data_IF_006296407266
#
_entry.id   IF_006296407266
#
_cell.length_a   1.000
_cell.length_b   1.000
_cell.length_c   1.000
_cell.angle_alpha   90.00
_cell.angle_beta   90.00
_cell.angle_gamma   90.00
#
_symmetry.space_group_name_H-M   'P 1'
#
loop_
_entity.id
_entity.type
_entity.pdbx_description
1 polymer ?
#
# COMPACT_ATOMS: atom_id res chain seq x y z
N UNK A 1 -3.78 -10.33 -35.14
CA UNK A 1 -4.28 -8.48 -35.79
C UNK A 1 -2.94 -8.18 -35.34
N UNK A 2 -2.41 -7.08 -35.66
CA UNK A 2 -1.62 -5.98 -34.76
C UNK A 2 -2.19 -5.30 -33.78
N UNK A 3 -1.81 -5.72 -32.58
CA UNK A 3 -2.39 -4.41 -30.99
C UNK A 3 -1.99 -3.46 -31.76
N UNK A 4 -2.67 -2.21 -31.13
CA UNK A 4 -2.85 -0.67 -31.11
C UNK A 4 -1.32 -0.22 -30.71
N UNK A 5 -0.74 -1.12 -29.99
CA UNK A 5 0.86 -0.81 -29.68
C UNK A 5 1.88 -0.96 -30.80
N UNK A 6 1.70 -1.97 -31.65
CA UNK A 6 2.17 -2.42 -33.16
C UNK A 6 1.92 -1.38 -34.08
N UNK A 7 0.58 -0.80 -33.82
CA UNK A 7 0.21 0.67 -35.02
C UNK A 7 1.04 1.46 -34.81
N UNK A 8 1.30 2.00 -33.15
CA UNK A 8 2.07 3.34 -32.81
C UNK A 8 3.60 3.10 -33.10
N UNK A 9 3.79 1.68 -32.91
CA UNK A 9 5.16 1.02 -32.92
C UNK A 9 5.80 1.48 -34.54
N UNK A 10 4.94 1.47 -36.05
CA UNK A 10 4.75 1.74 -36.78
C UNK A 10 4.53 3.22 -37.36
N UNK A 11 4.25 3.96 -36.82
CA UNK A 11 3.66 5.07 -36.99
C UNK A 11 2.87 5.39 -37.82
N UNK A 12 1.85 4.33 -37.31
CA UNK A 12 0.73 4.61 -38.05
C UNK A 12 -0.45 4.89 -37.09
N UNK A 13 0.18 5.28 -35.65
CA UNK A 13 -0.94 5.97 -35.26
C UNK A 13 -0.12 6.44 -34.42
N UNK A 14 -0.31 8.46 -34.01
CA UNK A 14 0.64 9.11 -32.88
C UNK A 14 0.18 8.29 -31.77
N UNK A 15 1.45 8.85 -30.83
CA UNK A 15 1.98 8.74 -29.80
C UNK A 15 2.50 9.86 -29.05
N UNK A 16 2.43 10.42 -27.76
CA UNK A 16 3.13 11.40 -27.28
C UNK A 16 4.20 10.73 -26.37
N UNK A 17 5.97 10.03 -27.56
CA UNK A 17 7.01 9.48 -27.01
C UNK A 17 7.43 10.47 -25.92
N UNK A 18 8.21 9.38 -25.05
CA UNK A 18 9.24 10.04 -24.04
C UNK A 18 10.79 9.23 -24.28
N UNK A 19 10.32 8.20 -24.63
CA UNK A 19 12.05 7.34 -24.91
C UNK A 19 11.75 6.93 -25.57
N UNK A 20 12.80 6.50 -26.75
CA UNK A 20 12.54 5.22 -28.05
C UNK A 20 14.26 4.97 -27.68
N UNK A 21 14.42 3.67 -28.12
CA UNK A 21 15.92 2.93 -28.40
C UNK A 21 15.24 1.95 -29.56
N UNK A 22 16.63 1.30 -30.13
CA UNK A 22 16.34 -0.01 -31.29
C UNK A 22 15.02 -0.87 -30.57
N UNK A 23 15.24 -1.04 -29.73
CA UNK A 23 13.98 -2.41 -29.29
C UNK A 23 12.97 -2.09 -28.20
N UNK A 24 12.72 -0.97 -27.57
CA UNK A 24 11.64 -0.49 -26.63
C UNK A 24 11.45 1.02 -27.19
N UNK A 25 9.86 1.02 -26.66
CA UNK A 25 9.54 2.35 -26.94
C UNK A 25 8.38 2.65 -25.51
N UNK A 26 8.84 3.95 -24.96
CA UNK A 26 7.77 4.54 -23.84
C UNK A 26 6.91 6.15 -24.63
N UNK A 27 5.86 5.86 -24.33
CA UNK A 27 4.70 6.99 -24.12
C UNK A 27 3.90 6.96 -23.50
N UNK A 28 2.82 8.36 -23.23
CA UNK A 28 2.13 8.78 -22.18
C UNK A 28 0.57 7.95 -22.55
N UNK A 29 0.50 7.43 -21.47
CA UNK A 29 -1.04 7.01 -21.41
C UNK A 29 -1.82 7.63 -22.05
N UNK A 30 -2.69 7.78 -22.69
CA UNK A 30 -3.92 8.60 -23.44
C UNK A 30 -5.23 8.67 -22.20
N UNK A 31 -5.20 7.55 -21.46
CA UNK A 31 -6.18 6.99 -20.44
C UNK A 31 -5.63 7.05 -18.84
N UNK A 32 -4.84 8.40 -18.51
CA UNK A 32 -3.90 8.38 -17.63
C UNK A 32 -4.84 8.25 -16.15
N UNK A 33 -3.99 7.64 -15.29
CA UNK A 33 -4.44 7.88 -13.69
C UNK A 33 -4.34 8.75 -13.11
N UNK A 34 -3.05 9.16 -13.14
CA UNK A 34 -2.34 10.52 -12.67
C UNK A 34 -1.51 11.21 -14.26
N UNK A 35 -0.85 12.20 -13.74
CA UNK A 35 -0.01 12.62 -14.59
C UNK A 35 1.30 12.29 -14.99
N UNK A 36 1.25 12.24 -16.27
CA UNK A 36 2.37 11.46 -16.22
C UNK A 36 2.65 10.02 -16.22
N UNK A 37 1.80 9.08 -16.28
CA UNK A 37 1.78 7.46 -16.21
C UNK A 37 1.94 7.47 -17.84
N UNK A 38 3.41 6.63 -17.68
CA UNK A 38 3.65 6.19 -18.77
C UNK A 38 3.40 4.84 -19.50
N UNK A 39 3.69 4.63 -20.32
CA UNK A 39 3.73 2.93 -20.68
C UNK A 39 4.82 2.80 -21.11
N UNK A 40 5.47 1.49 -20.87
CA UNK A 40 6.93 0.92 -21.42
C UNK A 40 6.59 -0.41 -22.37
N UNK A 41 7.44 -0.68 -23.53
CA UNK A 41 7.14 -1.68 -24.07
C UNK A 41 8.22 -2.02 -25.23
N UNK A 42 8.07 -3.07 -26.02
CA UNK A 42 8.74 -3.28 -26.26
C UNK A 42 8.55 -3.21 -27.78
N UNK A 43 9.05 -3.01 -28.93
CA UNK A 43 9.21 -3.24 -30.30
C UNK A 43 8.11 -4.38 -30.97
N UNK A 44 8.68 -5.21 -30.29
CA UNK A 44 8.58 -6.58 -31.24
C UNK A 44 7.68 -7.15 -30.30
N UNK A 45 5.97 -6.98 -30.78
CA UNK A 45 4.79 -7.57 -30.12
C UNK A 45 4.99 -9.20 -29.45
N UNK A 46 4.73 -9.26 -28.14
CA UNK A 46 5.07 -9.89 -27.40
C UNK A 46 3.48 -10.25 -26.32
N UNK A 47 2.73 -11.03 -26.41
CA UNK A 47 1.31 -10.13 -25.98
C UNK A 47 1.52 -10.10 -24.37
N UNK A 48 2.30 -11.35 -23.86
CA UNK A 48 2.55 -11.47 -22.34
C UNK A 48 3.71 -10.67 -21.72
N UNK A 49 4.05 -10.12 -20.71
CA UNK A 49 4.92 -10.03 -20.32
C UNK A 49 6.38 -11.21 -19.70
N UNK A 50 5.62 -12.32 -19.42
CA UNK A 50 6.55 -13.41 -19.20
C UNK A 50 7.02 -14.15 -20.30
N UNK A 51 6.37 -14.23 -21.57
CA UNK A 51 6.17 -14.92 -22.48
C UNK A 51 7.67 -14.23 -22.99
N UNK A 52 8.39 -12.90 -22.47
CA UNK A 52 9.37 -12.87 -23.06
C UNK A 52 10.75 -13.52 -22.99
N UNK A 53 11.72 -13.80 -23.93
CA UNK A 53 12.86 -14.08 -23.05
C UNK A 53 13.58 -13.59 -22.19
N UNK A 54 14.33 -14.28 -21.00
CA UNK A 54 14.47 -13.67 -20.41
C UNK A 54 15.95 -12.44 -20.32
N UNK A 55 16.19 -12.27 -21.23
CA UNK A 55 17.19 -10.91 -22.26
C UNK A 55 16.28 -10.14 -22.22
N UNK A 56 15.05 -10.42 -23.13
CA UNK A 56 14.06 -9.05 -23.65
C UNK A 56 13.64 -8.99 -22.26
N UNK A 57 12.79 -9.44 -21.06
CA UNK A 57 12.26 -9.40 -20.02
C UNK A 57 13.15 -8.04 -19.80
N UNK A 58 14.59 -8.38 -18.93
CA UNK A 58 15.44 -7.65 -18.26
C UNK A 58 15.70 -6.42 -19.07
N UNK A 59 15.55 -6.61 -20.57
CA UNK A 59 16.24 -5.27 -21.48
C UNK A 59 14.96 -4.24 -20.99
N UNK A 60 13.86 -4.49 -21.43
CA UNK A 60 12.67 -3.84 -21.05
C UNK A 60 12.43 -3.23 -19.81
N UNK A 61 12.87 -3.98 -18.61
CA UNK A 61 12.94 -3.18 -17.25
C UNK A 61 14.25 -2.71 -17.01
N UNK A 62 15.28 -2.66 -17.76
CA UNK A 62 16.78 -1.67 -17.58
C UNK A 62 15.98 -0.51 -18.62
N UNK A 63 15.22 -0.60 -19.27
CA UNK A 63 14.91 0.54 -20.34
C UNK A 63 13.72 1.46 -19.35
N UNK A 64 12.75 0.47 -19.07
CA UNK A 64 11.54 1.16 -17.66
C UNK A 64 12.33 1.93 -16.58
N UNK A 65 12.94 1.63 -15.71
CA UNK A 65 13.95 2.14 -15.01
C UNK A 65 14.68 3.51 -15.24
N UNK A 66 14.98 3.64 -16.41
CA UNK A 66 15.75 5.13 -17.19
C UNK A 66 14.40 5.73 -17.67
N UNK A 67 13.82 5.56 -18.21
CA UNK A 67 12.36 6.33 -18.06
C UNK A 67 11.99 6.76 -16.86
N UNK A 68 11.39 6.19 -15.57
CA UNK A 68 11.25 6.13 -14.56
C UNK A 68 11.60 7.21 -13.91
N UNK A 69 13.05 7.31 -14.05
CA UNK A 69 13.86 8.84 -13.28
C UNK A 69 13.43 9.94 -14.17
N UNK A 70 13.35 9.92 -15.65
CA UNK A 70 12.54 11.29 -16.72
C UNK A 70 11.20 11.01 -15.98
N UNK A 71 9.97 10.39 -15.65
CA UNK A 71 8.73 10.46 -15.54
C UNK A 71 8.99 11.11 -14.27
N UNK A 72 9.98 11.00 -13.17
CA UNK A 72 9.94 11.57 -11.80
C UNK A 72 10.45 12.74 -11.66
N UNK A 73 11.20 13.33 -12.50
CA UNK A 73 12.01 14.50 -12.56
C UNK A 73 11.03 15.58 -12.69
N UNK A 74 10.23 15.25 -13.97
CA UNK A 74 9.32 15.60 -15.06
C UNK A 74 8.27 15.85 -14.07
N UNK A 75 7.67 15.01 -13.33
CA UNK A 75 6.09 14.67 -11.95
C UNK A 75 6.75 14.59 -10.81
N UNK A 76 6.93 15.75 -9.97
CA UNK A 76 7.64 15.32 -8.36
C UNK A 76 6.43 14.43 -7.85
N UNK A 77 6.94 13.33 -7.64
CA UNK A 77 5.86 12.02 -6.82
C UNK A 77 6.87 12.01 -5.95
N UNK A 78 6.43 10.92 -5.09
CA UNK A 78 6.98 10.09 -3.56
C UNK A 78 7.62 9.24 -4.46
N UNK A 79 7.19 8.07 -5.23
CA UNK A 79 8.10 7.13 -5.94
C UNK A 79 6.90 7.16 -6.95
N UNK A 80 7.99 6.13 -8.05
CA UNK A 80 7.39 5.66 -9.55
C UNK A 80 6.54 4.16 -9.26
N UNK A 81 5.81 4.03 -8.74
CA UNK A 81 4.90 2.52 -9.30
C UNK A 81 5.43 2.09 -10.41
N UNK A 82 5.22 0.55 -10.47
CA UNK A 82 5.07 -0.27 -11.48
C UNK A 82 4.30 -1.60 -11.40
N UNK A 83 3.55 -1.57 -12.52
CA UNK A 83 2.72 -2.02 -12.80
C UNK A 83 2.38 -2.85 -13.81
N UNK A 84 2.01 -4.24 -14.49
CA UNK A 84 1.50 -5.15 -14.90
C UNK A 84 0.94 -5.66 -15.18
N UNK A 85 -0.55 -5.46 -15.98
CA UNK A 85 -2.02 -5.65 -15.84
C UNK A 85 -2.03 -6.98 -16.97
N UNK A 86 -1.97 -6.10 -18.48
CA UNK A 86 -1.89 -7.01 -19.90
C UNK A 86 -3.54 -7.32 -20.04
N UNK A 87 -4.22 -7.00 -19.55
CA UNK A 87 -5.96 -6.96 -20.19
C UNK A 87 -6.26 -6.16 -20.80
N UNK A 88 -5.92 -4.83 -21.22
CA UNK A 88 -6.19 -4.31 -22.06
C UNK A 88 -5.43 -3.99 -23.58
N UNK A 89 -4.16 -4.22 -23.59
CA UNK A 89 -3.65 -4.10 -24.83
C UNK A 89 -3.15 -5.97 -25.04
N UNK A 90 -3.34 -6.74 -25.84
CA UNK A 90 -2.34 -8.17 -25.91
C UNK A 90 -1.06 -7.50 -26.30
N UNK A 91 -0.03 -6.78 -25.71
CA UNK A 91 1.41 -6.36 -26.28
C UNK A 91 2.00 -6.04 -25.18
N UNK A 92 3.00 -6.51 -24.22
CA UNK A 92 3.64 -6.67 -23.21
C UNK A 92 3.71 -5.22 -22.96
N UNK A 93 3.86 -4.86 -22.00
CA UNK A 93 3.39 -2.90 -21.13
C UNK A 93 4.09 -3.32 -19.83
N UNK A 94 4.39 -2.05 -19.34
CA UNK A 94 5.00 -1.98 -17.73
C UNK A 94 4.24 -0.49 -17.60
N UNK A 95 3.35 -0.54 -16.49
CA UNK A 95 2.82 0.81 -16.25
C UNK A 95 4.14 1.58 -15.56
N UNK A 96 4.37 3.30 -15.49
CA UNK A 96 4.90 3.51 -14.85
C UNK A 96 4.05 4.86 -14.23
N UNK A 97 3.27 4.77 -12.97
CA UNK A 97 2.55 5.67 -12.34
C UNK A 97 3.61 6.68 -11.72
N UNK A 98 3.32 7.79 -11.28
CA UNK A 98 3.72 8.83 -10.45
C UNK A 98 2.71 8.42 -8.96
N UNK A 99 3.54 8.06 -7.94
CA UNK A 99 2.37 8.00 -6.85
C UNK A 99 2.80 8.95 -5.37
N UNK A 100 2.12 9.52 -5.01
CA UNK A 100 2.21 10.39 -4.01
C UNK A 100 1.41 9.23 -2.35
N UNK A 101 0.46 8.49 -2.86
CA UNK A 101 -0.62 7.49 -2.02
C UNK A 101 -0.34 5.78 -2.48
N UNK A 102 -1.00 4.90 -1.94
CA UNK A 102 -1.20 3.65 -3.11
C UNK A 102 -2.40 4.02 -3.74
N UNK A 103 -3.23 4.61 -3.01
CA UNK A 103 -4.26 4.76 -4.11
C UNK A 103 -4.47 5.67 -5.15
N UNK A 104 -3.23 5.82 -5.61
CA UNK A 104 -2.88 6.40 -6.76
C UNK A 104 -2.77 5.09 -7.87
N UNK A 105 -2.10 4.57 -7.57
CA UNK A 105 -2.50 3.12 -8.67
C UNK A 105 -3.34 2.14 -8.44
N UNK A 106 -4.39 3.06 -7.83
CA UNK A 106 -5.78 1.83 -8.62
C UNK A 106 -6.80 1.90 -9.68
N UNK A 107 -6.91 1.14 -10.25
CA UNK A 107 -7.01 1.13 -11.63
C UNK A 107 -8.00 1.11 -11.77
N UNK A 108 -9.13 0.53 -10.91
CA UNK A 108 -10.69 1.15 -10.86
C UNK A 108 -10.82 2.56 -10.60
N UNK A 109 -9.85 3.82 -10.01
CA UNK A 109 -10.09 5.08 -10.13
C UNK A 109 -10.58 5.60 -11.38
N UNK A 110 -11.26 6.50 -11.50
CA UNK A 110 -11.86 7.12 -13.21
C UNK A 110 -10.03 8.11 -13.21
N UNK A 111 -10.49 7.66 -14.60
CA UNK A 111 -8.82 8.02 -15.41
C UNK A 111 -9.40 9.66 -15.71
N UNK A 112 -7.89 10.35 -15.67
CA UNK A 112 -8.04 11.87 -15.79
C UNK A 112 -8.05 12.43 -16.93
N UNK A 113 -8.70 13.40 -17.42
CA UNK A 113 -8.28 13.94 -19.07
C UNK A 113 -7.37 14.96 -18.63
N UNK A 114 -6.81 14.82 -19.58
CA UNK A 114 -5.22 15.73 -19.90
C UNK A 114 -5.44 16.41 -21.12
N UNK A 115 -5.24 17.62 -21.04
CA UNK A 115 -5.19 18.27 -22.25
C UNK A 115 -4.20 18.04 -23.25
N UNK A 116 -4.37 17.85 -24.59
CA UNK A 116 -3.04 17.90 -25.51
C UNK A 116 -2.37 18.36 -25.12
N UNK A 117 -1.96 20.13 -24.99
CA UNK A 117 -1.02 20.64 -24.99
C UNK A 117 -0.31 20.48 -23.53
N UNK A 118 -0.61 20.09 -22.55
CA UNK A 118 -0.27 19.53 -21.14
C UNK A 118 0.58 18.03 -21.51
N UNK A 119 -0.10 17.33 -22.29
CA UNK A 119 0.09 15.97 -23.08
C UNK A 119 1.93 16.15 -23.59
N UNK A 120 2.05 17.23 -24.24
CA UNK A 120 2.83 17.32 -24.80
C UNK A 120 3.93 18.02 -24.23
N UNK A 121 3.94 18.76 -23.58
CA UNK A 121 4.72 19.42 -22.66
C UNK A 121 5.30 18.60 -21.27
N UNK A 122 4.18 17.63 -21.38
CA UNK A 122 4.69 16.62 -20.13
C UNK A 122 5.63 15.45 -21.18
N UNK A 123 5.54 14.99 -22.54
CA UNK A 123 6.02 14.23 -22.81
C UNK A 123 7.97 14.49 -23.11
N UNK A 124 7.85 16.05 -23.70
CA UNK A 124 9.13 16.48 -23.68
C UNK A 124 9.88 16.94 -22.32
N UNK A 125 9.18 17.49 -20.95
CA UNK A 125 10.05 17.21 -20.02
C UNK A 125 10.21 15.89 -19.41
N UNK A 126 9.39 15.27 -19.85
CA UNK A 126 10.30 13.96 -19.23
C UNK A 126 11.26 13.41 -20.56
N UNK A 127 10.97 13.40 -21.90
CA UNK A 127 12.14 12.95 -22.54
C UNK A 127 13.50 14.04 -22.23
N UNK A 128 13.19 15.28 -22.14
CA UNK A 128 14.43 15.85 -21.58
C UNK A 128 15.39 15.33 -20.32
N UNK A 129 14.61 14.64 -19.71
CA UNK A 129 15.35 13.93 -18.39
C UNK A 129 15.20 12.61 -18.27
N UNK A 130 15.08 11.63 -19.33
CA UNK A 130 15.38 10.14 -19.45
C UNK A 130 16.94 9.95 -19.70
N UNK A 131 17.50 9.78 -18.86
CA UNK A 131 19.43 9.40 -19.20
C UNK A 131 19.62 8.27 -20.20
N UNK A 132 20.74 8.83 -21.00
CA UNK A 132 20.81 7.93 -21.91
C UNK A 132 21.40 6.43 -21.58
N UNK A 133 20.98 5.43 -22.01
CA UNK A 133 21.57 4.12 -21.72
C UNK A 133 22.92 3.88 -21.37
N UNK A 134 23.57 3.78 -20.13
CA UNK A 134 24.78 3.33 -19.78
C UNK A 134 24.92 1.69 -19.97
N UNK A 135 26.42 2.06 -20.66
CA UNK A 135 26.66 0.48 -21.00
C UNK A 135 27.13 -0.44 -19.86
N UNK A 136 26.20 -1.25 -19.31
CA UNK A 136 26.54 -1.77 -18.29
C UNK A 136 27.20 -3.30 -18.58
N UNK A 137 27.87 -3.53 -18.38
CA UNK A 137 28.77 -4.96 -18.46
C UNK A 137 28.36 -5.42 -16.89
N UNK A 138 27.24 -6.52 -17.03
CA UNK A 138 26.50 -7.57 -16.29
C UNK A 138 27.39 -8.31 -15.10
N UNK A 139 28.26 -8.29 -14.17
CA UNK A 139 29.13 -9.12 -13.37
C UNK A 139 28.06 -9.98 -12.35
N UNK A 140 28.07 -11.19 -12.94
CA UNK A 140 26.66 -12.28 -12.62
C UNK A 140 27.26 -12.02 -10.85
N UNK A 141 26.60 -11.63 -9.87
CA UNK A 141 26.63 -12.32 -8.70
C UNK A 141 25.68 -13.31 -8.29
N UNK A 142 26.80 -14.65 -8.44
CA UNK A 142 25.74 -15.82 -7.42
C UNK A 142 24.87 -15.33 -6.35
N UNK A 143 23.86 -15.12 -6.42
CA UNK A 143 23.53 -15.75 -5.26
C UNK A 143 22.99 -17.34 -4.86
N UNK A 144 23.19 -17.61 -3.40
CA UNK A 144 23.10 -18.75 -2.85
C UNK A 144 21.80 -19.12 -2.90
N UNK A 145 21.31 -20.07 -3.53
CA UNK A 145 20.01 -21.00 -3.05
C UNK A 145 19.26 -20.87 -1.98
N UNK A 146 18.01 -20.31 -1.33
CA UNK A 146 17.18 -19.82 -0.46
C UNK A 146 16.13 -20.95 -0.41
N UNK A 147 16.44 -22.13 0.22
CA UNK A 147 15.12 -23.91 0.43
C UNK A 147 13.86 -22.78 0.54
N UNK A 148 12.99 -23.49 -0.25
CA UNK A 148 11.45 -23.43 -0.62
C UNK A 148 10.47 -24.47 0.64
N UNK A 149 9.61 -24.30 1.56
CA UNK A 149 8.58 -24.93 1.47
C UNK A 149 7.25 -24.38 1.66
N UNK A 150 6.57 -23.74 1.15
CA UNK A 150 5.30 -24.53 0.88
C UNK A 150 4.76 -24.70 2.24
N UNK A 151 3.22 -24.14 1.83
CA UNK A 151 2.22 -24.68 0.69
C UNK A 151 1.06 -23.31 1.01
N UNK A 152 0.40 -23.38 -0.24
CA UNK A 152 -1.20 -22.93 0.08
C UNK A 152 -2.07 -23.49 1.00
N UNK A 153 -2.80 -22.75 1.77
CA UNK A 153 -4.09 -23.31 2.38
C UNK A 153 -4.67 -21.92 2.51
N UNK A 154 -5.91 -21.97 1.61
CA UNK A 154 -7.18 -21.03 1.35
C UNK A 154 -8.09 -21.71 2.43
N UNK A 155 -8.66 -20.10 3.59
CA UNK A 155 -9.66 -20.74 4.44
C UNK A 155 -10.61 -19.62 4.62
N UNK A 156 -11.48 -19.95 3.71
CA UNK A 156 -12.84 -18.66 3.77
C UNK A 156 -13.37 -18.63 5.69
N UNK A 157 -14.43 -17.78 5.47
CA UNK A 157 -15.13 -16.77 6.46
C UNK A 157 -15.26 -17.56 8.00
N UNK A 158 -15.39 -16.79 8.52
CA UNK A 158 -16.11 -17.46 10.19
C UNK A 158 -16.65 -15.90 10.47
N UNK A 159 -17.67 -16.19 10.46
CA UNK A 159 -19.11 -15.30 11.29
C UNK A 159 -18.68 -15.29 12.17
N UNK A 160 -18.56 -14.03 13.28
CA UNK A 160 -19.55 -13.41 14.72
C UNK A 160 -18.75 -12.25 15.66
N UNK A 161 -19.35 -11.61 15.90
CA UNK A 161 -20.65 -12.06 16.01
C UNK A 161 -21.33 -10.55 16.69
N UNK A 162 -22.89 -10.04 16.53
CA UNK A 162 -23.65 -8.92 16.98
C UNK A 162 -23.22 -7.75 17.67
N UNK A 163 -23.08 -6.90 17.41
CA UNK A 163 -22.64 -5.92 18.39
C UNK A 163 -24.23 -5.27 19.37
N UNK A 164 -24.33 -5.69 20.21
CA UNK A 164 -25.13 -5.06 21.19
C UNK A 164 -25.74 -3.80 21.45
N UNK A 165 -26.90 -2.85 20.73
CA UNK A 165 -26.68 -1.77 20.95
C UNK A 165 -27.54 -1.41 22.10
N UNK A 166 -27.16 0.30 22.30
CA UNK A 166 -27.86 1.39 22.65
C UNK A 166 -27.71 1.31 24.48
N UNK A 167 -26.86 2.28 24.30
CA UNK A 167 -26.63 3.10 25.37
C UNK A 167 -26.09 4.34 24.52
N UNK A 168 -25.70 5.35 25.40
CA UNK A 168 -24.87 6.53 24.84
C UNK A 168 -24.20 6.15 25.63
N UNK A 169 -22.83 5.43 24.86
CA UNK A 169 -21.45 5.41 25.50
C UNK A 169 -20.13 6.39 25.02
N UNK A 170 -20.64 7.65 25.53
CA UNK A 170 -19.96 8.59 25.59
C UNK A 170 -18.46 8.74 25.11
N UNK A 171 -17.51 7.39 25.68
CA UNK A 171 -16.39 6.62 25.14
C UNK A 171 -16.46 6.24 24.52
N UNK A 172 -16.81 5.29 23.74
CA UNK A 172 -16.97 4.54 22.34
C UNK A 172 -17.20 5.87 21.65
N UNK A 173 -18.13 6.59 21.82
CA UNK A 173 -18.74 8.16 20.33
C UNK A 173 -17.37 8.91 19.97
N UNK A 174 -16.21 9.00 21.48
CA UNK A 174 -15.39 10.12 21.05
C UNK A 174 -14.30 8.84 20.61
N UNK A 175 -13.82 7.57 20.85
CA UNK A 175 -12.66 7.10 20.30
C UNK A 175 -13.34 6.70 18.64
N UNK A 176 -14.51 6.73 18.66
CA UNK A 176 -15.20 6.54 17.05
C UNK A 176 -14.55 8.17 16.32
N UNK A 177 -14.68 9.38 16.80
CA UNK A 177 -14.46 10.37 16.19
C UNK A 177 -12.64 10.51 16.18
N UNK A 178 -12.27 9.78 16.75
CA UNK A 178 -10.24 9.87 17.18
C UNK A 178 -10.20 9.35 15.96
N UNK A 179 -10.77 8.12 15.52
CA UNK A 179 -9.57 6.79 14.96
C UNK A 179 -10.78 7.29 13.57
N UNK A 180 -11.96 8.59 12.91
CA UNK A 180 -12.01 8.32 12.19
C UNK A 180 -11.33 8.11 10.80
N UNK A 181 -11.07 7.94 9.55
CA UNK A 181 -10.08 7.34 8.92
C UNK A 181 -8.43 7.66 9.16
N UNK A 182 -8.12 6.82 10.16
CA UNK A 182 -6.73 6.72 10.95
C UNK A 182 -6.41 5.20 10.56
N UNK A 183 -5.52 4.84 9.75
CA UNK A 183 -4.71 3.67 9.43
C UNK A 183 -3.60 3.34 10.20
N UNK A 184 -3.64 2.15 10.70
CA UNK A 184 -2.20 1.80 11.50
C UNK A 184 -1.45 1.29 10.18
N UNK A 185 -0.06 1.79 10.08
CA UNK A 185 0.93 1.84 9.18
C UNK A 185 1.83 0.39 10.06
N UNK A 186 1.74 -0.50 9.09
CA UNK A 186 2.47 -2.08 8.99
C UNK A 186 3.26 -2.25 8.13
N UNK A 187 3.19 -3.33 7.87
CA UNK A 187 3.58 -3.48 6.14
C UNK A 187 2.35 -3.74 5.46
N UNK A 188 1.31 -3.73 5.83
CA UNK A 188 -0.14 -3.00 5.49
C UNK A 188 -0.56 -1.95 6.19
N UNK A 189 -1.71 -1.30 5.60
CA UNK A 189 -2.77 -0.58 6.38
C UNK A 189 -3.63 -1.45 6.82
N UNK A 190 -3.97 -0.89 8.23
CA UNK A 190 -5.17 -1.81 8.77
C UNK A 190 -5.99 -0.23 9.35
N UNK A 191 -7.25 -0.60 9.30
CA UNK A 191 -8.14 0.31 10.30
C UNK A 191 -8.33 0.45 11.73
N UNK A 192 -8.54 1.04 12.52
CA UNK A 192 -8.27 1.57 13.98
C UNK A 192 -10.11 1.36 14.35
N UNK A 193 -10.29 0.27 14.90
CA UNK A 193 -12.14 0.03 15.11
C UNK A 193 -11.45 0.19 16.37
N UNK A 194 -12.94 0.75 16.54
CA UNK A 194 -13.17 1.57 18.30
C UNK A 194 -13.94 0.85 18.79
N UNK A 195 -13.77 0.69 20.18
CA UNK A 195 -14.42 -0.83 20.85
C UNK A 195 -14.63 -0.52 22.40
N UNK A 196 -15.81 -0.94 22.64
CA UNK A 196 -16.30 -1.10 24.50
C UNK A 196 -16.86 -2.23 24.41
N UNK A 197 -16.60 -2.81 25.57
CA UNK A 197 -16.99 -4.29 26.67
C UNK A 197 -17.07 -3.95 27.95
N UNK A 198 -18.44 -4.64 28.07
CA UNK A 198 -18.37 -4.51 29.67
C UNK A 198 -17.21 -5.52 30.02
N UNK A 199 -16.48 -5.22 31.61
CA UNK A 199 -15.40 -5.92 32.00
C UNK A 199 -15.99 -7.32 32.50
N UNK A 200 -15.21 -8.08 32.03
CA UNK A 200 -15.58 -10.03 32.53
C UNK A 200 -15.40 -9.95 34.21
N UNK A 201 -16.37 -10.63 34.57
CA UNK A 201 -16.51 -11.05 35.84
C UNK A 201 -15.60 -11.44 36.84
N UNK A 202 -14.15 -12.36 35.72
CA UNK A 202 -12.85 -12.69 36.63
C UNK A 202 -11.38 -12.05 36.49
N UNK A 203 -11.96 -10.47 35.56
CA UNK A 203 -11.13 -9.26 35.47
C UNK A 203 -10.42 -10.26 33.36
N UNK A 204 -9.47 -9.49 33.38
CA UNK A 204 -8.63 -9.69 32.30
C UNK A 204 -7.94 -10.94 31.57
N UNK A 205 -8.06 -11.71 31.88
CA UNK A 205 -7.46 -12.88 31.67
C UNK A 205 -6.88 -13.01 30.11
N UNK A 206 -5.91 -13.67 29.91
CA UNK A 206 -5.75 -14.29 28.70
C UNK A 206 -6.43 -15.05 27.41
N UNK A 207 -7.62 -16.07 28.55
CA UNK A 207 -8.66 -16.40 28.00
C UNK A 207 -9.98 -15.31 27.06
N UNK A 208 -10.26 -14.20 27.98
CA UNK A 208 -11.03 -13.37 27.94
C UNK A 208 -10.29 -12.41 26.64
N UNK A 209 -8.99 -12.07 27.16
CA UNK A 209 -8.64 -11.12 25.74
C UNK A 209 -8.51 -11.66 24.50
N UNK A 210 -8.48 -12.95 24.54
CA UNK A 210 -8.77 -13.68 23.18
C UNK A 210 -10.12 -13.66 22.36
N UNK A 211 -10.94 -14.01 23.40
CA UNK A 211 -12.18 -14.03 23.13
C UNK A 211 -12.67 -12.47 22.72
N UNK A 212 -12.30 -11.44 23.42
CA UNK A 212 -12.25 -10.38 23.21
C UNK A 212 -11.82 -9.90 21.72
N UNK A 213 -10.55 -10.13 21.13
CA UNK A 213 -10.23 -10.14 20.03
C UNK A 213 -10.25 -10.68 18.68
N UNK A 214 -11.47 -11.83 19.30
CA UNK A 214 -12.09 -13.02 18.26
C UNK A 214 -10.98 -13.52 17.82
N UNK A 215 -10.00 -14.32 18.54
CA UNK A 215 -9.03 -15.08 18.27
C UNK A 215 -9.19 -16.12 18.82
N UNK A 216 -8.14 -17.72 18.83
CA UNK A 216 -8.44 -18.74 19.14
C UNK A 216 -8.25 -19.05 20.66
N UNK A 217 -8.90 -19.93 21.84
CA UNK A 217 -8.45 -19.65 23.00
C UNK A 217 -7.12 -20.62 23.08
N UNK A 218 -6.23 -19.99 23.84
CA UNK A 218 -4.56 -19.91 23.79
C UNK A 218 -3.74 -19.44 23.08
N UNK A 219 -4.08 -18.82 22.29
CA UNK A 219 -3.36 -17.74 21.40
C UNK A 219 -2.24 -17.36 21.98
N UNK A 220 -1.24 -17.41 22.02
CA UNK A 220 -0.49 -16.42 22.69
C UNK A 220 -0.43 -14.67 23.11
N UNK A 221 -0.43 -14.41 24.02
CA UNK A 221 -0.67 -12.86 24.61
C UNK A 221 0.77 -12.50 24.85
N UNK A 222 0.98 -11.16 23.90
CA UNK A 222 1.98 -10.17 24.61
C UNK A 222 1.61 -8.55 24.64
N UNK A 223 2.16 -8.34 26.04
CA UNK A 223 1.54 -7.30 26.38
C UNK A 223 2.78 -5.91 26.15
N UNK A 224 2.23 -4.94 25.41
CA UNK A 224 2.86 -3.68 25.03
C UNK A 224 2.84 -2.42 25.72
N UNK A 225 3.32 -1.52 26.14
CA UNK A 225 3.13 -0.10 26.39
C UNK A 225 2.52 0.60 25.31
N UNK A 226 1.35 1.71 25.38
CA UNK A 226 0.68 2.23 24.56
C UNK A 226 1.63 3.04 23.41
N UNK A 227 2.69 3.84 24.48
CA UNK A 227 3.68 5.02 24.25
C UNK A 227 4.28 4.11 23.07
N UNK A 228 4.86 3.31 23.42
CA UNK A 228 5.70 2.33 22.50
C UNK A 228 5.50 1.81 21.16
N UNK A 229 4.05 1.13 21.39
CA UNK A 229 3.12 0.65 20.02
C UNK A 229 3.04 2.00 19.52
N UNK A 230 2.68 3.06 19.78
CA UNK A 230 2.47 3.82 18.97
C UNK A 230 3.16 4.45 18.13
N UNK A 231 4.98 4.39 18.79
CA UNK A 231 5.66 5.41 18.76
C UNK A 231 6.39 6.27 17.30
N UNK A 232 5.96 4.85 16.24
CA UNK A 232 6.09 5.62 15.15
C UNK A 232 5.40 6.64 13.87
N UNK A 233 3.85 6.34 14.71
CA UNK A 233 2.54 6.98 14.24
C UNK A 233 2.58 8.12 15.21
N UNK A 234 3.64 8.68 16.57
CA UNK A 234 3.44 10.22 16.90
C UNK A 234 4.70 10.54 17.04
N UNK A 235 5.73 10.39 16.03
CA UNK A 235 6.82 10.86 15.84
C UNK A 235 6.76 12.24 15.44
N UNK A 236 7.27 13.07 15.22
CA UNK A 236 7.70 14.48 15.25
C UNK A 236 7.74 14.79 13.98
N UNK A 237 8.59 13.57 13.07
CA UNK A 237 8.76 14.38 11.33
C UNK A 237 6.98 13.43 10.86
N UNK A 238 6.04 13.00 11.55
CA UNK A 238 4.72 12.52 11.07
C UNK A 238 4.66 11.18 10.69
N UNK A 239 3.65 10.50 10.55
CA UNK A 239 3.61 8.82 10.23
C UNK A 239 3.34 9.06 8.71
N UNK A 240 4.83 8.34 8.11
CA UNK A 240 5.52 8.71 6.66
C UNK A 240 5.57 9.92 6.15
N UNK A 241 5.79 11.12 6.79
CA UNK A 241 5.82 12.43 6.49
C UNK A 241 5.08 13.37 6.60
N UNK A 242 4.27 13.24 7.11
CA UNK A 242 2.67 13.07 7.26
C UNK A 242 2.11 14.19 8.97
N UNK A 243 2.93 15.82 8.93
CA UNK A 243 2.51 15.86 10.54
C UNK A 243 1.17 15.63 11.14
N UNK A 244 0.04 15.97 10.32
CA UNK A 244 -1.40 15.91 10.52
C UNK A 244 -2.13 15.07 11.29
N UNK A 245 -1.52 13.87 10.43
CA UNK A 245 -2.11 12.38 10.79
C UNK A 245 -1.40 11.59 12.03
N UNK A 246 0.34 12.48 12.32
CA UNK A 246 1.06 12.09 13.30
C UNK A 246 0.08 13.07 14.69
N UNK A 247 -0.45 13.97 14.23
CA UNK A 247 -0.92 15.07 15.61
C UNK A 247 -2.10 14.52 16.16
N UNK A 248 -2.86 13.67 14.62
CA UNK A 248 -4.61 13.36 15.11
C UNK A 248 -4.34 12.13 16.23
N UNK A 249 -2.83 10.94 15.79
CA UNK A 249 -2.59 9.87 16.61
C UNK A 249 -2.10 10.29 17.80
N UNK A 250 -1.39 11.05 18.41
CA UNK A 250 -0.88 12.15 19.68
C UNK A 250 -2.25 12.39 20.58
N UNK A 251 -2.68 12.93 19.66
CA UNK A 251 -4.51 13.16 20.03
C UNK A 251 -5.10 12.19 20.91
N UNK A 252 -5.37 10.76 19.80
CA UNK A 252 -5.80 9.87 20.13
C UNK A 252 -5.64 9.15 21.58
N UNK A 253 -3.76 9.09 21.08
CA UNK A 253 -3.19 8.59 22.83
C UNK A 253 -2.97 9.01 23.80
N UNK A 254 -3.50 10.90 23.97
CA UNK A 254 -3.64 11.56 24.87
C UNK A 254 -4.41 10.96 25.45
N UNK A 255 -5.75 11.34 24.62
CA UNK A 255 -7.08 10.87 25.10
C UNK A 255 -7.45 8.97 25.91
N UNK A 256 -6.36 8.37 24.94
CA UNK A 256 -6.70 7.17 25.55
C UNK A 256 -5.70 6.86 27.15
N UNK A 257 -4.53 7.82 27.35
CA UNK A 257 -4.00 8.00 28.47
C UNK A 257 -4.22 8.71 29.52
N UNK A 258 -5.69 9.24 29.07
CA UNK A 258 -5.71 10.37 30.37
C UNK A 258 -7.44 10.20 30.59
N UNK A 259 -8.24 9.51 29.68
CA UNK A 259 -9.63 9.27 30.34
C UNK A 259 -9.81 7.86 29.84
N UNK A 260 -8.69 6.68 30.05
CA UNK A 260 -8.61 5.35 30.30
C UNK A 260 -7.57 5.35 31.53
N UNK A 261 -7.94 4.26 32.50
CA UNK A 261 -6.91 3.79 33.51
C UNK A 261 -6.57 2.32 32.86
N UNK A 262 -5.35 2.82 33.14
CA UNK A 262 -4.50 0.89 32.74
C UNK A 262 -4.22 0.76 31.55
N UNK A 263 -4.37 1.32 30.43
CA UNK A 263 -4.17 1.15 29.14
C UNK A 263 -3.36 0.39 28.61
N UNK A 264 -3.31 -0.88 28.05
CA UNK A 264 -2.73 -1.65 27.53
C UNK A 264 -2.76 -2.05 25.98
N UNK A 265 -1.43 -2.67 25.79
CA UNK A 265 -1.65 -2.81 23.93
C UNK A 265 -1.48 -4.82 24.49
N UNK A 266 -2.76 -5.67 23.75
CA UNK A 266 -2.18 -6.89 23.34
C UNK A 266 -1.94 -7.01 22.06
N UNK A 267 -0.72 -7.78 22.20
CA UNK A 267 -0.93 -8.42 20.81
C UNK A 267 -0.91 -9.67 20.62
N UNK A 268 -1.83 -10.79 19.53
CA UNK A 268 -2.04 -11.86 19.62
C UNK A 268 -1.60 -12.75 18.84
N UNK A 269 -0.63 -13.83 19.03
CA UNK A 269 0.19 -14.84 18.14
C UNK A 269 1.30 -14.10 17.89
N UNK A 270 1.92 -15.19 16.92
CA UNK A 270 3.71 -14.30 16.13
C UNK A 270 3.70 -14.94 14.69
N UNK A 271 2.18 -15.07 14.13
CA UNK A 271 1.62 -15.31 12.67
C UNK A 271 1.93 -13.83 11.70
N UNK A 272 2.26 -13.97 10.69
CA UNK A 272 2.49 -12.15 9.91
C UNK A 272 1.28 -11.88 10.16
N UNK A 273 -0.51 -11.78 10.65
CA UNK A 273 -1.00 -11.09 11.26
C UNK A 273 -1.23 -11.27 12.35
N UNK A 274 -0.94 -10.16 12.69
CA UNK A 274 -1.49 -10.03 14.58
C UNK A 274 -2.65 -9.04 14.75
N UNK A 275 -3.82 -9.69 15.30
CA UNK A 275 -4.15 -9.00 15.97
C UNK A 275 -3.87 -8.04 16.92
N UNK A 276 -4.31 -6.92 17.27
CA UNK A 276 -3.90 -6.02 18.32
C UNK A 276 -5.23 -5.42 18.83
N UNK A 277 -5.02 -5.61 20.33
CA UNK A 277 -6.48 -5.25 21.52
C UNK A 277 -5.63 -3.84 22.16
N UNK A 278 -6.11 -2.56 21.74
CA UNK A 278 -6.18 -1.54 23.04
C UNK A 278 -6.82 -1.60 23.90
N UNK A 279 -6.97 -1.50 25.23
CA UNK A 279 -7.70 -1.74 25.84
C UNK A 279 -7.09 -0.94 27.29
N UNK A 280 -8.17 0.05 27.92
CA UNK A 280 -7.81 0.74 29.59
C UNK A 280 -9.36 0.44 29.61
N UNK A 281 -9.39 1.08 31.04
CA UNK A 281 -10.42 0.80 31.80
C UNK A 281 -11.30 1.99 31.99
N UNK A 282 -12.47 2.57 31.55
CA UNK A 282 -13.26 3.65 31.29
C UNK A 282 -14.12 3.87 32.39
N UNK A 283 -14.90 5.12 32.82
CA UNK A 283 -15.95 5.43 33.62
C UNK A 283 -16.93 4.40 33.33
N UNK A 284 -17.30 3.69 35.05
CA UNK A 284 -18.49 3.13 34.70
C UNK A 284 -17.79 1.10 35.16
N UNK A 285 -16.66 0.79 34.85
CA UNK A 285 -15.89 -0.59 35.04
C UNK A 285 -16.07 -0.73 33.67
N UNK A 286 -16.29 -0.40 33.00
CA UNK A 286 -16.25 -0.60 31.04
C UNK A 286 -14.59 -0.90 30.48
N UNK A 287 -13.92 -1.37 29.91
CA UNK A 287 -12.60 -1.49 28.98
C UNK A 287 -13.04 -0.67 27.44
N UNK A 288 -12.67 0.43 27.04
CA UNK A 288 -12.49 0.87 25.88
C UNK A 288 -11.43 0.93 25.11
N UNK A 289 -11.75 1.43 23.99
CA UNK A 289 -10.16 1.35 23.20
C UNK A 289 -10.40 1.00 21.48
N UNK A 290 -9.09 0.23 20.98
CA UNK A 290 -9.11 -0.24 19.80
C UNK A 290 -8.77 -1.01 19.28
N UNK A 291 -9.30 -1.75 18.81
CA UNK A 291 -8.33 -3.00 17.40
C UNK A 291 -7.86 -2.61 16.65
N UNK A 292 -6.98 -3.10 15.67
CA UNK A 292 -6.16 -3.18 14.78
C UNK A 292 -5.69 -4.52 14.36
N UNK A 293 -5.03 -4.91 13.22
CA UNK A 293 -4.37 -5.88 13.13
C UNK A 293 -2.66 -5.38 12.28
N UNK A 294 -1.89 -5.95 12.50
CA UNK A 294 -0.11 -5.59 12.11
C UNK A 294 0.03 -6.84 11.05
N UNK A 295 0.43 -6.19 10.20
CA UNK A 295 1.48 -6.94 8.95
C UNK A 295 2.79 -7.04 9.20
N UNK A 296 3.65 -8.09 10.00
CA UNK A 296 4.75 -8.21 9.87
C UNK A 296 5.03 -9.23 9.29
N UNK A 297 6.40 -9.41 8.69
CA UNK A 297 6.87 -10.73 7.48
C UNK A 297 8.11 -11.20 8.47
#
# INVERSE_FOLDING_TARGET
MPSIFSRIVSGELPAYKVAEDDHHLAFLDITPLVEGHTLVIPKKETDYIFDLPPTELAALHQFAQRVAKGVRAAVPCRRIGVAVIGLEVPHAHIHLIPMNSVSDMNFANPKIKVAEARMKELAAAISAQVPAAETTTAAAATLAPQDSKGGRETTEASAAATPAANGNDATLSQLQQLTQGLVFMSESEAALEPVSYTAPAGGLTDAALAQLAGVPAGTTVEKQELTYFLRNHTADEGVLGNAELANRFKALQMYLKQELNEVQVYRFGSGPQVPVLVLGEAEGGKLAGFKTVLTET
#
